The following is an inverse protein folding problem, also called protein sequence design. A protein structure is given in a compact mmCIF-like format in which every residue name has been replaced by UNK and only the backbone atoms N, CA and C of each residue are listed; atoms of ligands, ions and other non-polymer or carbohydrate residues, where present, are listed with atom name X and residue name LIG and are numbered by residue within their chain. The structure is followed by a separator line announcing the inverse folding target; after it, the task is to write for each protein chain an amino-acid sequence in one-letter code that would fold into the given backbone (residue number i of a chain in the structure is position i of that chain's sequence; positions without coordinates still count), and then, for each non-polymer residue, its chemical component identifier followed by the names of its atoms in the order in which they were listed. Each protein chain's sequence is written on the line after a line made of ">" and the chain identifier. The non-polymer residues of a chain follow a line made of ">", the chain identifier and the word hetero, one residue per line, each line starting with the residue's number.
data_IF_926716334931
#
_entry.id   IF_926716334931
#
_cell.length_a   1.000
_cell.length_b   1.000
_cell.length_c   1.000
_cell.angle_alpha   90.00
_cell.angle_beta   90.00
_cell.angle_gamma   90.00
#
_symmetry.space_group_name_H-M   'P 1'
#
loop_
_entity.id
_entity.type
_entity.pdbx_description
1 polymer ?
#
# COMPACT_ATOMS: atom_id res chain seq x y z
N UNK A 1 6.30 -40.32 -17.53
CA UNK A 1 6.92 -39.07 -18.04
C UNK A 1 5.75 -38.19 -18.66
N UNK A 2 4.42 -38.65 -19.22
CA UNK A 2 3.13 -37.73 -19.51
C UNK A 2 2.83 -36.97 -18.26
N UNK A 3 2.22 -37.50 -16.68
CA UNK A 3 1.76 -36.50 -15.98
C UNK A 3 2.49 -35.70 -15.48
N UNK A 4 4.07 -35.16 -15.79
CA UNK A 4 4.40 -33.85 -15.20
C UNK A 4 4.32 -32.67 -16.19
N UNK A 5 3.69 -32.92 -18.01
CA UNK A 5 3.22 -31.68 -18.31
C UNK A 5 1.52 -31.44 -18.29
N UNK A 6 0.69 -33.05 -18.06
CA UNK A 6 -0.66 -32.29 -17.51
C UNK A 6 -0.50 -31.56 -16.01
N UNK A 7 0.12 -31.89 -15.61
CA UNK A 7 0.40 -31.56 -13.95
C UNK A 7 0.75 -29.92 -13.98
N UNK A 8 1.72 -29.62 -14.80
CA UNK A 8 2.52 -28.18 -15.57
C UNK A 8 0.95 -27.35 -15.81
N UNK A 9 0.37 -27.71 -16.94
CA UNK A 9 -0.63 -27.06 -17.72
C UNK A 9 -1.83 -26.69 -17.00
N UNK A 10 -2.25 -27.69 -15.76
CA UNK A 10 -3.37 -27.40 -14.50
C UNK A 10 -2.80 -26.47 -14.05
N UNK A 11 -1.35 -26.41 -13.53
CA UNK A 11 -0.89 -25.26 -12.53
C UNK A 11 -0.89 -23.95 -13.62
N UNK A 12 -0.68 -24.17 -14.79
CA UNK A 12 -0.93 -22.81 -15.52
C UNK A 12 -2.02 -22.39 -15.84
N UNK A 13 -3.35 -23.16 -15.89
CA UNK A 13 -4.49 -22.27 -15.85
C UNK A 13 -4.73 -21.85 -14.72
N UNK A 14 -4.65 -22.69 -13.69
CA UNK A 14 -4.69 -22.45 -12.29
C UNK A 14 -4.23 -21.18 -12.23
N UNK A 15 -3.05 -20.84 -12.26
CA UNK A 15 -2.29 -19.65 -12.06
C UNK A 15 -2.82 -18.36 -13.04
N UNK A 16 -3.60 -18.67 -14.45
CA UNK A 16 -3.92 -17.48 -15.01
C UNK A 16 -5.52 -17.24 -14.57
N UNK A 17 -6.28 -18.12 -13.90
CA UNK A 17 -7.47 -17.75 -13.32
C UNK A 17 -7.29 -17.40 -12.16
N UNK A 18 -6.19 -17.28 -11.34
CA UNK A 18 -5.72 -16.20 -10.49
C UNK A 18 -5.35 -14.73 -10.38
N UNK A 19 -4.78 -14.44 -11.87
CA UNK A 19 -4.51 -13.46 -12.21
C UNK A 19 -5.26 -12.39 -13.36
N UNK A 20 -6.50 -13.67 -13.88
CA UNK A 20 -7.41 -13.08 -14.78
C UNK A 20 -8.36 -12.06 -14.24
N UNK A 21 -9.32 -11.36 -14.90
CA UNK A 21 -10.49 -10.11 -14.42
C UNK A 21 -10.99 -11.11 -13.44
N UNK A 22 -11.89 -10.57 -12.10
CA UNK A 22 -12.45 -11.18 -11.45
C UNK A 22 -13.63 -12.32 -11.79
N UNK A 23 -13.60 -12.95 -11.36
CA UNK A 23 -14.64 -13.90 -11.93
C UNK A 23 -15.98 -13.47 -11.39
N UNK A 24 -16.98 -14.33 -12.19
CA UNK A 24 -18.16 -13.85 -12.00
C UNK A 24 -18.59 -14.14 -10.15
N UNK A 25 -19.40 -13.54 -9.69
CA UNK A 25 -19.78 -14.14 -8.58
C UNK A 25 -20.45 -15.53 -7.92
N UNK A 26 -20.91 -16.05 -8.87
CA UNK A 26 -21.24 -17.44 -9.12
C UNK A 26 -20.19 -18.47 -9.61
N UNK A 27 -19.37 -17.80 -9.72
CA UNK A 27 -17.74 -18.89 -10.03
C UNK A 27 -17.40 -19.43 -8.59
N UNK A 28 -16.17 -20.02 -8.51
CA UNK A 28 -15.88 -20.88 -7.21
C UNK A 28 -14.92 -19.75 -6.16
N UNK A 29 -13.98 -18.58 -7.36
CA UNK A 29 -13.31 -17.51 -6.80
C UNK A 29 -14.16 -16.50 -6.02
N UNK A 30 -15.39 -16.51 -7.22
CA UNK A 30 -16.66 -15.52 -6.39
C UNK A 30 -17.21 -15.60 -5.22
N UNK A 31 -17.34 -16.94 -5.28
CA UNK A 31 -18.02 -17.79 -4.03
C UNK A 31 -17.52 -18.14 -2.39
N UNK A 32 -16.46 -17.97 -2.75
CA UNK A 32 -14.97 -17.73 -1.92
C UNK A 32 -15.06 -16.10 -1.61
N UNK A 33 -14.49 -15.00 -2.50
CA UNK A 33 -14.72 -13.95 -1.85
C UNK A 33 -15.81 -13.70 -1.57
N UNK A 34 -17.04 -13.96 -1.42
CA UNK A 34 -18.18 -13.59 -0.98
C UNK A 34 -18.20 -14.33 0.34
N UNK A 35 -18.14 -15.29 0.72
CA UNK A 35 -17.68 -16.53 2.02
C UNK A 35 -17.02 -15.52 2.82
N UNK A 36 -15.85 -14.96 2.31
CA UNK A 36 -14.76 -14.36 3.25
C UNK A 36 -15.05 -13.06 4.07
N UNK A 37 -15.94 -12.01 2.38
CA UNK A 37 -16.24 -11.08 2.95
C UNK A 37 -17.52 -10.80 3.46
N UNK A 38 -18.71 -11.93 3.58
CA UNK A 38 -19.51 -12.01 4.68
C UNK A 38 -19.33 -12.38 6.05
N UNK A 39 -18.54 -13.59 5.78
CA UNK A 39 -18.17 -13.51 7.29
C UNK A 39 -17.31 -12.92 8.06
N UNK A 40 -16.30 -12.53 7.46
CA UNK A 40 -15.71 -11.16 8.43
C UNK A 40 -16.66 -10.20 8.84
N UNK A 41 -17.54 -9.59 7.85
CA UNK A 41 -18.47 -8.45 8.12
C UNK A 41 -19.20 -8.83 9.24
N UNK A 42 -19.75 -10.35 9.42
CA UNK A 42 -20.53 -10.50 10.67
C UNK A 42 -19.90 -10.79 11.66
N UNK A 43 -18.99 -11.03 11.49
CA UNK A 43 -17.86 -11.31 13.35
C UNK A 43 -16.99 -10.18 13.47
N UNK A 44 -16.34 -9.22 12.52
CA UNK A 44 -15.80 -8.07 12.82
C UNK A 44 -17.29 -7.08 13.75
N UNK A 45 -18.40 -6.84 13.83
CA UNK A 45 -19.24 -6.62 14.62
C UNK A 45 -19.42 -7.08 16.11
N UNK A 46 -19.34 -8.51 16.37
CA UNK A 46 -19.50 -8.92 17.30
C UNK A 46 -18.27 -9.13 18.68
N UNK A 47 -17.20 -9.63 17.96
CA UNK A 47 -16.01 -10.12 18.76
C UNK A 47 -14.55 -8.84 18.21
N UNK A 48 -14.14 -8.37 20.04
CA UNK A 48 -12.85 -7.66 19.63
C UNK A 48 -11.96 -8.65 19.08
N UNK A 49 -11.86 -10.28 19.66
CA UNK A 49 -10.85 -11.30 19.55
C UNK A 49 -11.82 -12.53 19.68
N UNK A 50 -11.81 -13.30 19.01
CA UNK A 50 -12.77 -14.23 18.35
C UNK A 50 -12.11 -15.65 19.89
N UNK A 51 -10.95 -16.11 19.82
CA UNK A 51 -10.44 -16.80 20.65
C UNK A 51 -9.56 -16.27 21.33
N UNK A 52 -9.50 -16.72 23.09
CA UNK A 52 -8.88 -16.36 23.57
C UNK A 52 -7.46 -17.47 23.85
N UNK A 53 -6.26 -16.96 22.86
CA UNK A 53 -5.23 -17.84 22.71
C UNK A 53 -3.94 -17.08 23.28
N UNK A 54 -3.01 -18.16 23.76
CA UNK A 54 -1.70 -16.74 24.30
C UNK A 54 -0.63 -16.96 22.87
N UNK A 55 0.02 -16.28 22.91
CA UNK A 55 0.83 -15.54 21.94
C UNK A 55 1.85 -16.99 21.28
N UNK A 56 2.32 -17.21 22.12
CA UNK A 56 3.14 -18.56 22.35
C UNK A 56 2.14 -19.52 21.38
N UNK A 57 0.92 -20.06 21.41
CA UNK A 57 0.17 -20.63 20.91
C UNK A 57 -0.39 -20.32 19.59
N UNK A 58 -0.25 -18.84 19.38
CA UNK A 58 -0.46 -18.50 17.80
C UNK A 58 0.83 -18.33 17.46
N UNK A 59 1.99 -18.39 17.80
CA UNK A 59 3.10 -18.19 17.56
C UNK A 59 3.46 -19.60 16.80
N UNK A 60 3.04 -21.11 17.46
CA UNK A 60 3.29 -22.14 16.91
C UNK A 60 2.71 -22.57 15.74
N UNK A 61 1.35 -21.63 15.41
CA UNK A 61 0.94 -21.92 13.68
C UNK A 61 1.54 -21.23 12.95
N UNK A 62 2.48 -20.24 13.18
CA UNK A 62 3.16 -19.57 12.47
C UNK A 62 4.93 -19.80 12.04
N UNK A 63 5.28 -21.48 12.11
CA UNK A 63 6.59 -21.67 12.23
C UNK A 63 7.52 -22.05 11.42
N UNK A 64 6.28 -22.67 10.38
CA UNK A 64 7.29 -22.88 8.96
C UNK A 64 8.10 -21.51 8.18
N UNK A 65 8.98 -22.35 7.93
CA UNK A 65 10.16 -21.59 7.52
C UNK A 65 10.52 -21.71 5.59
N UNK A 66 10.10 -23.28 5.24
CA UNK A 66 10.11 -23.44 4.15
C UNK A 66 9.20 -23.17 3.00
N UNK A 67 9.52 -22.99 1.97
CA UNK A 67 8.55 -22.32 0.91
C UNK A 67 7.88 -23.58 0.59
N UNK A 68 6.59 -24.20 0.55
CA UNK A 68 6.31 -24.89 -0.48
C UNK A 68 6.27 -25.34 -1.96
N UNK A 69 6.84 -26.57 -1.86
CA UNK A 69 7.44 -27.09 -3.24
C UNK A 69 5.78 -27.14 -4.09
N UNK A 70 4.85 -27.51 -3.21
CA UNK A 70 3.45 -27.81 -4.09
C UNK A 70 2.72 -26.23 -3.38
N UNK A 71 1.59 -25.94 -4.35
CA UNK A 71 0.96 -24.82 -4.38
C UNK A 71 -0.22 -25.22 -3.44
N UNK A 72 -0.89 -24.57 -2.24
CA UNK A 72 -1.82 -24.75 -1.80
C UNK A 72 -2.85 -24.66 -2.36
N UNK A 73 -4.58 -25.59 -2.29
CA UNK A 73 -5.42 -25.29 -3.13
C UNK A 73 -6.12 -24.00 -2.07
N UNK A 74 -6.76 -23.45 -2.98
CA UNK A 74 -7.68 -22.01 -2.28
C UNK A 74 -8.25 -21.80 -1.44
N UNK A 75 -9.02 -23.20 -1.27
CA UNK A 75 -9.79 -23.48 0.02
C UNK A 75 -9.25 -23.61 0.88
N UNK A 76 -8.21 -24.62 1.29
CA UNK A 76 -7.69 -24.58 2.42
C UNK A 76 -6.92 -23.33 2.69
N UNK A 77 -6.74 -22.98 1.84
CA UNK A 77 -5.94 -21.35 1.95
C UNK A 77 -6.68 -20.10 2.97
N UNK A 78 -8.50 -20.71 2.41
CA UNK A 78 -9.14 -19.53 2.66
C UNK A 78 -9.52 -20.18 4.31
N UNK A 79 -9.66 -21.28 4.86
CA UNK A 79 -9.66 -21.67 5.80
C UNK A 79 -8.83 -21.74 6.80
N UNK A 80 -7.36 -21.45 6.18
CA UNK A 80 -6.44 -21.00 6.91
C UNK A 80 -6.49 -19.42 7.83
N UNK A 81 -6.55 -18.62 6.31
CA UNK A 81 -6.93 -17.03 6.72
C UNK A 81 -7.92 -17.32 7.52
N UNK A 82 -9.05 -17.89 7.47
CA UNK A 82 -10.31 -17.54 8.49
C UNK A 82 -10.01 -18.08 9.70
N UNK A 83 -9.17 -19.24 10.07
CA UNK A 83 -9.02 -19.82 11.28
C UNK A 83 -7.56 -18.93 11.92
N UNK A 84 -6.81 -18.77 11.40
CA UNK A 84 -5.62 -18.83 11.93
C UNK A 84 -5.28 -16.85 12.20
N UNK A 85 -5.41 -16.48 10.86
CA UNK A 85 -5.45 -14.82 11.02
C UNK A 85 -6.44 -14.16 11.52
N UNK A 86 -8.19 -14.54 10.51
CA UNK A 86 -9.16 -13.66 10.94
C UNK A 86 -9.87 -13.66 12.88
N UNK A 87 -9.73 -15.38 13.16
CA UNK A 87 -10.24 -15.41 14.28
C UNK A 87 -9.33 -15.32 15.40
N UNK A 88 -8.12 -14.63 15.11
CA UNK A 88 -6.76 -14.84 15.87
C UNK A 88 -6.54 -13.10 15.64
N UNK A 89 -7.20 -12.46 15.20
CA UNK A 89 -6.59 -10.83 15.20
C UNK A 89 -7.55 -10.27 15.70
N UNK A 90 -7.26 -9.10 16.67
CA UNK A 90 -7.51 -8.09 16.92
C UNK A 90 -8.53 -7.07 16.16
N UNK A 91 -9.97 -7.11 16.51
CA UNK A 91 -10.59 -6.49 15.48
C UNK A 91 -11.49 -5.22 16.10
N UNK A 92 -10.52 -4.36 15.56
CA UNK A 92 -10.58 -2.89 16.05
C UNK A 92 -12.02 -2.25 15.20
N UNK A 93 -12.95 -3.01 14.67
CA UNK A 93 -14.43 -2.47 14.38
C UNK A 93 -14.91 -3.08 14.89
N UNK A 94 -14.52 -3.56 16.26
CA UNK A 94 -15.69 -4.31 17.00
C UNK A 94 -16.15 -3.26 17.82
N UNK A 95 -17.43 -2.94 18.65
CA UNK A 95 -18.00 -1.58 19.18
C UNK A 95 -17.37 -1.72 20.48
N UNK A 96 -16.69 -2.56 21.22
CA UNK A 96 -16.24 -2.60 22.50
C UNK A 96 -14.85 -2.30 22.34
N UNK A 97 -13.92 -2.10 21.42
CA UNK A 97 -12.56 -1.44 21.15
C UNK A 97 -12.88 -0.58 21.43
N UNK A 98 -11.75 -0.37 22.70
CA UNK A 98 -11.23 0.71 23.04
C UNK A 98 -10.01 0.74 22.63
N UNK A 99 -8.46 1.03 22.27
CA UNK A 99 -7.70 1.23 22.27
C UNK A 99 -6.63 1.34 21.20
N UNK A 100 -5.46 1.53 21.12
CA UNK A 100 -4.90 2.16 20.24
C UNK A 100 -5.07 2.97 19.22
N UNK A 101 -4.44 3.93 18.40
CA UNK A 101 -4.39 4.64 17.24
C UNK A 101 -5.24 4.05 15.94
N UNK A 102 -6.18 3.24 16.47
CA UNK A 102 -6.59 2.65 15.09
C UNK A 102 -8.53 2.57 15.24
N UNK A 103 -9.22 2.85 14.38
CA UNK A 103 -10.77 2.58 14.58
C UNK A 103 -11.40 1.67 13.18
N UNK A 104 -12.71 2.15 13.09
CA UNK A 104 -13.46 1.44 12.15
C UNK A 104 -13.21 2.59 11.23
N UNK A 105 -12.92 1.60 10.02
CA UNK A 105 -12.86 2.30 8.53
C UNK A 105 -14.29 2.93 7.70
N UNK A 106 -14.81 4.16 7.61
CA UNK A 106 -16.19 3.78 6.46
C UNK A 106 -16.65 3.00 5.74
N UNK A 107 -17.64 2.80 5.87
CA UNK A 107 -18.19 1.30 4.91
C UNK A 107 -18.10 1.67 3.45
N UNK A 108 -18.21 2.93 2.73
CA UNK A 108 -17.66 2.56 2.22
C UNK A 108 -15.96 1.91 1.39
N UNK A 109 -15.18 1.86 2.05
CA UNK A 109 -13.68 2.18 1.89
C UNK A 109 -13.59 0.13 1.57
N UNK A 110 -13.86 -0.41 2.06
CA UNK A 110 -14.36 -1.49 1.27
C UNK A 110 -14.62 -1.97 -0.42
N UNK A 111 -15.84 -1.23 -0.81
CA UNK A 111 -15.78 -1.28 -2.63
C UNK A 111 -14.95 -0.16 -2.88
N UNK A 112 -14.39 0.89 -2.24
CA UNK A 112 -13.08 1.30 -2.89
C UNK A 112 -11.48 0.46 -2.54
N UNK A 113 -11.04 -0.29 -1.99
CA UNK A 113 -9.99 -0.91 -1.71
C UNK A 113 -10.47 -2.40 -2.98
N UNK A 114 -11.76 -2.42 -3.20
CA UNK A 114 -11.69 -3.41 -4.27
C UNK A 114 -11.62 -2.78 -5.52
N UNK A 115 -12.02 -1.35 -6.27
CA UNK A 115 -11.63 -0.81 -7.19
C UNK A 115 -9.81 -0.56 -7.23
N UNK A 116 -9.71 -0.24 -6.29
CA UNK A 116 -8.06 -0.07 -6.30
C UNK A 116 -7.22 -0.96 -6.11
N UNK A 117 -7.27 -2.21 -5.90
CA UNK A 117 -7.08 -3.47 -6.34
C UNK A 117 -7.13 -4.49 -7.55
N UNK A 118 -7.77 -3.99 -8.30
CA UNK A 118 -8.50 -4.36 -9.53
C UNK A 118 -8.03 -3.30 -10.34
N UNK A 119 -7.68 -1.84 -10.33
CA UNK A 119 -6.96 -1.51 -11.02
C UNK A 119 -5.78 -1.14 -11.15
N UNK A 120 -5.37 -1.97 -9.96
CA UNK A 120 -3.35 -1.82 -9.92
C UNK A 120 -2.60 -0.78 -9.76
N UNK A 121 -3.21 0.62 -9.70
CA UNK A 121 -2.43 1.74 -11.01
C UNK A 121 -1.09 1.90 -9.84
N UNK A 122 -0.18 2.47 -10.95
CA UNK A 122 0.47 2.89 -10.97
C UNK A 122 1.06 4.62 -11.16
N UNK A 123 0.66 5.55 -9.98
CA UNK A 123 0.79 6.77 -10.08
C UNK A 123 2.05 7.64 -10.51
N UNK A 124 3.14 6.81 -10.66
CA UNK A 124 4.35 7.68 -10.82
C UNK A 124 4.34 8.24 -12.07
N UNK A 125 4.00 7.99 -12.66
CA UNK A 125 3.78 8.54 -14.36
C UNK A 125 1.79 8.81 -14.38
N UNK A 126 1.56 9.75 -15.01
CA UNK A 126 0.46 9.94 -15.48
C UNK A 126 -0.30 9.69 -16.98
N UNK A 127 1.22 9.06 -17.82
CA UNK A 127 0.47 8.08 -18.78
C UNK A 127 0.26 6.67 -18.35
N UNK A 128 0.26 6.32 -16.80
CA UNK A 128 0.08 4.81 -16.80
C UNK A 128 -1.22 4.79 -15.82
N UNK A 129 -1.09 5.87 -14.85
CA UNK A 129 -1.85 6.08 -14.01
C UNK A 129 -3.38 6.95 -14.48
N UNK A 130 -3.15 7.51 -15.61
CA UNK A 130 -3.92 8.38 -16.30
C UNK A 130 -5.47 9.14 -15.10
N UNK A 131 -6.32 8.87 -14.35
CA UNK A 131 -7.09 10.14 -14.02
C UNK A 131 -6.71 9.88 -12.82
N UNK A 132 -5.44 8.87 -12.04
CA UNK A 132 -4.99 8.77 -10.76
C UNK A 132 -4.36 9.86 -10.42
N UNK A 133 -3.12 10.09 -11.12
CA UNK A 133 -2.43 10.98 -10.79
C UNK A 133 -2.82 12.54 -10.37
N UNK A 134 -3.54 13.25 -11.30
CA UNK A 134 -4.71 14.09 -11.46
C UNK A 134 -5.45 14.36 -10.49
N UNK A 135 -5.95 13.00 -9.80
CA UNK A 135 -6.96 13.08 -8.61
C UNK A 135 -6.02 13.75 -7.68
N UNK A 136 -5.00 12.64 -7.09
CA UNK A 136 -3.80 12.63 -6.43
C UNK A 136 -3.55 14.03 -6.39
N UNK A 137 -2.60 15.03 -7.02
CA UNK A 137 -2.31 16.09 -7.35
C UNK A 137 -3.49 17.52 -6.67
N UNK A 138 -5.19 17.01 -7.16
CA UNK A 138 -5.88 17.33 -6.66
C UNK A 138 -6.04 17.82 -5.40
N UNK A 139 -5.92 16.04 -4.76
CA UNK A 139 -6.68 16.41 -3.41
C UNK A 139 -4.93 17.10 -2.64
N UNK A 140 -4.13 16.46 -3.13
CA UNK A 140 -2.85 17.55 -2.65
C UNK A 140 -2.88 18.92 -2.29
N UNK A 141 -3.71 19.67 -3.38
CA UNK A 141 -3.60 21.02 -4.14
C UNK A 141 -5.15 21.37 -3.21
N UNK A 142 -5.89 21.05 -2.16
CA UNK A 142 -7.13 21.27 -1.35
C UNK A 142 -5.98 21.36 -0.10
N UNK A 143 -5.49 20.51 0.16
CA UNK A 143 -4.72 20.18 1.59
C UNK A 143 -4.01 21.41 1.35
N UNK A 144 -3.39 21.70 0.44
CA UNK A 144 -2.23 22.84 0.77
C UNK A 144 -3.09 24.30 1.08
N UNK A 145 -4.13 24.23 -0.31
CA UNK A 145 -4.95 25.36 0.13
C UNK A 145 -5.32 25.77 1.82
N UNK A 146 -5.57 24.58 2.54
CA UNK A 146 -6.33 25.01 3.83
C UNK A 146 -5.21 24.92 4.68
N UNK A 147 -3.88 24.93 4.31
CA UNK A 147 -2.59 25.44 4.93
C UNK A 147 -2.73 26.91 4.97
N UNK A 148 -2.03 26.87 3.55
CA UNK A 148 -0.97 28.06 2.60
C UNK A 148 -2.37 29.29 2.38
N UNK A 149 -3.80 28.81 1.97
CA UNK A 149 -4.51 29.84 1.60
C UNK A 149 -3.72 30.88 0.38
N UNK A 150 -2.83 30.17 -0.81
CA UNK A 150 -2.87 31.14 -1.84
C UNK A 150 -3.32 31.84 -2.00
N UNK A 151 -2.97 33.00 -3.48
CA UNK A 151 -4.56 33.50 -4.72
C UNK A 151 -5.20 32.72 -4.64
N UNK A 152 -6.28 32.89 -5.50
CA UNK A 152 -6.93 32.58 -6.38
C UNK A 152 -5.94 31.79 -8.26
N UNK A 153 -4.96 32.57 -8.25
CA UNK A 153 -4.44 31.92 -9.53
C UNK A 153 -3.46 31.11 -9.51
N UNK A 154 -2.84 31.37 -7.97
CA UNK A 154 -1.55 29.90 -7.46
C UNK A 154 -1.92 28.61 -8.15
N UNK A 155 -3.21 28.24 -7.93
CA UNK A 155 -3.49 26.44 -8.03
C UNK A 155 -3.88 26.21 -9.41
N UNK A 156 -4.98 27.09 -10.07
CA UNK A 156 -4.29 26.64 -11.51
C UNK A 156 -3.11 26.87 -12.32
N UNK A 157 -2.43 27.16 -11.74
CA UNK A 157 -1.07 27.37 -12.74
C UNK A 157 -0.47 26.25 -12.03
N UNK A 158 0.01 26.16 -10.99
CA UNK A 158 1.00 25.05 -10.07
C UNK A 158 0.10 23.54 -9.84
N UNK A 159 -1.38 23.30 -9.76
CA UNK A 159 -1.92 21.94 -9.59
C UNK A 159 -1.42 20.79 -10.59
N UNK A 160 -1.23 21.29 -11.49
CA UNK A 160 -1.07 20.31 -12.60
C UNK A 160 0.71 20.15 -13.04
N UNK A 161 1.40 21.23 -13.00
CA UNK A 161 2.59 21.82 -13.15
C UNK A 161 3.96 20.40 -12.87
N UNK A 162 4.25 20.01 -14.13
CA UNK A 162 5.21 18.69 -13.40
C UNK A 162 6.78 19.05 -12.81
N UNK A 163 6.71 20.14 -13.01
CA UNK A 163 8.33 20.47 -12.09
C UNK A 163 7.93 20.88 -10.92
N UNK A 164 6.96 20.93 -10.48
CA UNK A 164 6.01 21.36 -8.69
C UNK A 164 5.37 20.06 -8.54
N UNK A 165 5.40 20.23 -7.08
CA UNK A 165 4.31 19.21 -6.48
C UNK A 165 3.97 20.51 -4.85
N UNK A 166 2.43 20.30 -4.91
CA UNK A 166 1.92 21.43 -3.51
C UNK A 166 2.50 20.20 -2.62
N UNK A 167 2.72 19.26 -2.39
CA UNK A 167 2.53 18.11 -0.97
C UNK A 167 3.07 16.67 -1.78
N UNK A 168 3.06 15.91 -1.14
CA UNK A 168 3.35 14.37 -0.81
C UNK A 168 2.50 13.41 0.01
N UNK A 169 1.78 12.37 -0.68
CA UNK A 169 0.93 11.59 0.69
C UNK A 169 2.61 10.73 1.18
N UNK A 170 2.73 10.31 2.28
CA UNK A 170 3.32 9.47 2.83
C UNK A 170 2.68 8.41 3.61
N UNK A 171 3.65 6.81 3.92
CA UNK A 171 3.23 6.01 4.68
C UNK A 171 3.12 6.26 5.80
N UNK A 172 3.27 7.43 6.37
CA UNK A 172 3.22 7.66 7.89
C UNK A 172 3.89 8.94 8.40
N UNK A 173 3.93 9.51 9.89
CA UNK A 173 4.21 10.83 10.13
C UNK A 173 6.07 10.95 9.97
N UNK A 174 6.48 9.63 10.24
CA UNK A 174 7.83 9.52 10.63
C UNK A 174 8.15 9.84 9.04
N UNK A 175 7.73 9.08 8.17
CA UNK A 175 8.37 9.22 6.62
C UNK A 175 7.86 10.94 6.13
N UNK A 176 6.67 11.14 6.35
CA UNK A 176 6.63 12.84 6.29
C UNK A 176 7.53 13.59 6.65
N UNK A 177 7.75 13.60 8.05
CA UNK A 177 9.13 14.19 8.72
C UNK A 177 10.29 14.14 7.63
N UNK A 178 11.04 13.18 7.74
CA UNK A 178 12.06 12.83 6.68
C UNK A 178 12.12 13.32 5.54
N UNK A 179 10.98 13.07 4.65
CA UNK A 179 10.49 13.68 3.41
C UNK A 179 10.70 15.26 3.59
N UNK A 180 9.95 15.97 4.42
CA UNK A 180 10.21 17.31 4.85
C UNK A 180 11.73 18.20 5.12
N UNK A 181 11.98 17.14 5.74
CA UNK A 181 13.53 17.44 6.21
C UNK A 181 14.18 17.35 5.08
N UNK A 182 14.60 16.30 4.18
CA UNK A 182 15.03 15.96 2.77
C UNK A 182 15.07 16.99 1.85
N UNK A 183 13.59 17.69 1.61
CA UNK A 183 13.14 18.61 0.82
C UNK A 183 13.82 20.33 1.45
N UNK A 184 13.71 20.50 2.80
CA UNK A 184 14.36 21.38 3.01
C UNK A 184 16.17 21.76 3.14
N UNK A 185 16.80 20.42 3.16
CA UNK A 185 18.11 20.46 2.91
C UNK A 185 18.40 20.18 1.76
N UNK A 186 17.92 19.90 0.94
CA UNK A 186 18.35 20.04 -0.57
C UNK A 186 17.86 21.60 -0.78
N UNK A 187 16.83 22.19 -0.79
CA UNK A 187 16.79 23.48 -1.19
C UNK A 187 17.64 24.58 -0.40
N UNK A 188 17.70 24.01 1.40
CA UNK A 188 19.25 24.74 1.91
C UNK A 188 20.07 24.91 1.47
N UNK A 189 20.99 23.62 0.11
CA UNK A 189 21.99 23.19 0.59
C UNK A 189 22.51 23.17 -1.80
N UNK A 190 20.97 23.59 -1.80
CA UNK A 190 21.29 23.37 -3.37
C UNK A 190 21.74 24.54 -3.81
N UNK A 191 22.67 24.62 -4.67
CA UNK A 191 23.55 25.68 -5.46
C UNK A 191 22.89 27.00 -5.92
N UNK A 192 23.52 28.24 -5.06
CA UNK A 192 22.88 29.42 -5.15
C UNK A 192 24.31 30.52 -5.24
N UNK A 193 23.89 31.52 -6.17
CA UNK A 193 25.04 32.55 -6.39
C UNK A 193 26.53 31.91 -6.81
N UNK A 194 27.02 32.18 -5.87
CA UNK A 194 28.63 31.49 -6.21
C UNK A 194 28.64 30.03 -5.31
N UNK A 195 27.60 30.02 -4.55
CA UNK A 195 28.16 28.64 -3.73
C UNK A 195 27.65 27.62 -5.23
N UNK A 196 28.33 26.61 -5.16
CA UNK A 196 28.21 25.50 -6.05
C UNK A 196 27.55 24.13 -5.47
N UNK A 197 27.05 24.33 -3.98
CA UNK A 197 26.39 22.97 -3.48
C UNK A 197 27.83 22.36 -3.09
N UNK A 198 26.80 21.49 -1.53
CA UNK A 198 27.89 20.74 -0.40
C UNK A 198 28.84 19.59 -1.71
N UNK A 199 27.88 19.15 -2.35
CA UNK A 199 28.06 17.52 -3.28
C UNK A 199 29.39 18.49 -4.22
N UNK A 200 29.22 19.26 -4.46
CA UNK A 200 30.27 19.81 -5.89
C UNK A 200 31.58 20.41 -5.09
N UNK A 201 31.07 21.67 -3.80
CA UNK A 201 32.14 21.73 -2.72
C UNK A 201 33.29 21.09 -2.04
N UNK A 202 32.10 19.80 -1.99
CA UNK A 202 33.10 18.49 -1.43
C UNK A 202 33.65 17.66 -2.10
N UNK A 203 33.38 17.61 -3.72
CA UNK A 203 34.28 16.96 -4.46
C UNK A 203 35.24 17.74 -4.62
N UNK A 204 35.16 18.74 -4.74
CA UNK A 204 36.63 20.08 -4.93
C UNK A 204 37.76 20.22 -4.04
N UNK A 205 36.85 19.94 -2.65
CA UNK A 205 37.82 19.51 -1.51
C UNK A 205 38.71 18.51 -1.73
N UNK A 206 38.04 17.00 -1.93
CA UNK A 206 38.30 16.04 -2.02
C UNK A 206 39.72 15.68 -3.43
N UNK A 207 39.28 16.48 -4.35
CA UNK A 207 40.07 16.69 -5.43
C UNK A 207 41.41 17.63 -5.42
N UNK A 208 41.30 18.62 -4.44
CA UNK A 208 42.10 19.26 -4.17
C UNK A 208 43.09 18.87 -3.03
N UNK A 209 42.58 17.76 -1.89
CA UNK A 209 43.03 16.65 -1.25
C UNK A 209 44.10 15.92 -1.90
N UNK A 210 43.35 15.09 -3.08
CA UNK A 210 44.60 14.74 -3.56
C UNK A 210 45.32 14.78 -4.76
N UNK A 211 45.48 16.23 -5.00
CA UNK A 211 46.34 16.66 -5.61
C UNK A 211 45.83 16.51 -7.32
N UNK A 212 44.64 16.58 -7.71
CA UNK A 212 44.18 16.35 -9.16
C UNK A 212 43.25 17.59 -9.15
N UNK A 213 43.73 18.56 -10.37
CA UNK A 213 43.58 19.69 -10.99
C UNK A 213 42.35 19.09 -11.70
#
# INVERSE_FOLDING_TARGET
>A
MPKSKEAARATLQNLYRIFTVPEAPDSTLGAIDQAITGDVAGFLRTHIVALERTIEEIEADFQATEIPEEPTFVSEYTEFVQQKLVAQSVHTAAPGFIGHMTSALPYFMLPLSRIMTALNQNLVKVETSKAFTPMERQVLAMLHRLIYRCNSDFYPAWIHNSRHALGAFCSGGTIANITALWVARNRLLAPQGDFQGIAREGLHRALNFLGVE
#
